data_IF_823169942580
#
_entry.id   IF_823169942580
#
_cell.length_a   1.000
_cell.length_b   1.000
_cell.length_c   1.000
_cell.angle_alpha   90.00
_cell.angle_beta   90.00
_cell.angle_gamma   90.00
#
_symmetry.space_group_name_H-M   'P 1'
#
loop_
_entity.id
_entity.type
_entity.pdbx_description
1 polymer ?
#
# COMPACT_ATOMS: atom_id res chain seq x y z
N UNK A 1 -2.85 -6.22 2.78
CA UNK A 1 -2.59 -4.60 2.05
C UNK A 1 -3.42 -3.81 2.99
N UNK A 2 -2.66 -2.71 3.14
CA UNK A 2 -3.20 -1.73 3.38
C UNK A 2 -2.39 0.04 2.26
N UNK A 3 -3.31 0.39 1.29
CA UNK A 3 -3.02 1.44 0.92
C UNK A 3 -3.72 2.91 0.76
N UNK A 4 -2.78 3.87 1.07
CA UNK A 4 -3.90 5.18 0.97
C UNK A 4 -3.03 6.20 0.18
N UNK A 5 -2.18 5.12 -0.59
CA UNK A 5 -1.36 6.44 -1.55
C UNK A 5 -2.00 7.30 -2.87
N UNK A 6 -2.56 7.18 -2.95
CA UNK A 6 -3.23 7.87 -4.43
C UNK A 6 -5.13 8.27 -3.72
N UNK A 7 -5.27 9.89 -4.36
CA UNK A 7 -6.72 9.59 -4.41
C UNK A 7 -7.54 9.59 -4.65
N UNK A 8 -7.73 8.00 -5.43
CA UNK A 8 -8.88 7.11 -5.29
C UNK A 8 -8.85 6.51 -4.65
N UNK A 9 -8.03 6.18 -3.37
CA UNK A 9 -8.50 4.85 -2.49
C UNK A 9 -9.52 5.08 -1.89
N UNK A 10 -10.31 3.54 -1.63
CA UNK A 10 -11.55 3.87 -0.83
C UNK A 10 -11.84 4.87 0.47
N UNK A 11 -12.21 5.73 0.37
CA UNK A 11 -13.17 6.46 1.42
C UNK A 11 -14.61 6.67 1.62
N UNK A 12 -14.68 5.93 2.48
CA UNK A 12 -16.47 6.00 3.06
C UNK A 12 -16.07 5.82 4.31
N UNK A 13 -17.76 5.81 4.89
CA UNK A 13 -17.67 6.25 7.05
C UNK A 13 -17.64 5.56 7.66
N UNK A 14 -16.93 4.14 6.96
CA UNK A 14 -16.63 2.89 7.49
C UNK A 14 -15.55 2.84 7.46
N UNK A 15 -14.65 3.15 5.85
CA UNK A 15 -13.44 2.55 5.48
C UNK A 15 -12.73 3.44 5.36
N UNK A 16 -11.45 4.09 5.37
CA UNK A 16 -10.62 4.64 4.95
C UNK A 16 -9.10 4.19 4.60
N UNK A 17 -9.16 3.76 3.34
CA UNK A 17 -7.65 2.95 2.20
C UNK A 17 -8.35 1.40 2.09
N UNK A 18 -7.33 1.09 0.88
CA UNK A 18 -7.54 0.18 0.27
C UNK A 18 -7.44 -1.35 0.99
N UNK A 19 -8.15 -1.80 1.95
CA UNK A 19 -7.25 -3.21 2.58
C UNK A 19 -8.59 -4.29 2.72
N UNK A 20 -8.80 -4.77 1.46
CA UNK A 20 -8.99 -5.76 0.72
C UNK A 20 -8.16 -6.52 -0.05
N UNK A 21 -8.59 -7.65 -0.64
CA UNK A 21 -8.06 -8.28 -1.93
C UNK A 21 -7.54 -7.18 -3.03
N UNK A 22 -7.94 -6.49 -3.44
CA UNK A 22 -7.78 -5.39 -4.01
C UNK A 22 -7.83 -3.82 -4.30
N UNK A 23 -7.16 -3.13 -4.35
CA UNK A 23 -7.53 -1.05 -4.23
C UNK A 23 -8.51 -0.74 -5.61
N UNK A 24 -8.88 0.30 -5.26
CA UNK A 24 -9.43 0.67 -6.58
C UNK A 24 -8.75 1.04 -7.83
N UNK A 25 -7.38 1.12 -7.95
CA UNK A 25 -6.64 1.27 -8.94
C UNK A 25 -6.06 -0.13 -9.59
N UNK A 26 -6.69 -1.03 -8.84
CA UNK A 26 -6.74 -2.62 -9.33
C UNK A 26 -5.32 -3.85 -9.20
N UNK A 27 -4.55 -2.66 -7.98
CA UNK A 27 -3.28 -3.25 -7.43
C UNK A 27 -4.11 -4.19 -6.10
N UNK A 28 -3.57 -5.47 -6.48
CA UNK A 28 -3.72 -6.87 -5.62
C UNK A 28 -3.04 -6.58 -4.67
N UNK A 29 -3.61 -7.89 -3.23
CA UNK A 29 -3.16 -7.55 -2.08
C UNK A 29 -1.52 -7.94 -1.76
N UNK A 30 -1.12 -8.86 -3.11
CA UNK A 30 0.15 -9.48 -2.73
C UNK A 30 1.03 -8.41 -3.23
N UNK A 31 0.72 -7.05 -4.56
CA UNK A 31 1.67 -6.84 -5.24
C UNK A 31 1.90 -5.50 -4.04
N UNK A 32 0.64 -5.40 -3.55
CA UNK A 32 0.56 -4.41 -2.26
C UNK A 32 1.64 -4.48 -1.34
N UNK A 33 1.70 -5.54 -0.31
CA UNK A 33 2.56 -6.29 0.61
C UNK A 33 3.78 -6.43 0.10
N UNK A 34 3.99 -6.79 -0.89
CA UNK A 34 5.55 -6.54 -1.64
C UNK A 34 5.95 -5.05 -1.71
N UNK A 35 5.20 -4.33 -2.16
CA UNK A 35 5.90 -3.11 -2.35
C UNK A 35 6.10 -2.66 -1.06
N UNK A 36 5.18 -2.54 -0.05
CA UNK A 36 5.59 -2.62 1.76
C UNK A 36 7.17 -3.07 1.84
N UNK A 37 7.18 -4.16 1.14
CA UNK A 37 8.53 -4.94 1.91
C UNK A 37 9.64 -3.79 0.99
N UNK A 38 9.60 -3.99 -0.32
CA UNK A 38 10.48 -3.18 -1.15
C UNK A 38 10.67 -1.77 -0.13
N UNK A 39 9.69 -0.86 0.07
CA UNK A 39 9.82 0.26 0.64
C UNK A 39 10.79 -0.06 1.85
N UNK A 40 10.57 -1.02 3.10
CA UNK A 40 10.95 -1.34 4.14
C UNK A 40 12.46 -1.53 3.63
N UNK A 41 12.80 -2.38 2.91
CA UNK A 41 13.97 -2.94 2.21
C UNK A 41 15.45 -1.24 1.90
N UNK A 42 14.41 -0.28 0.94
CA UNK A 42 15.10 0.38 0.88
C UNK A 42 15.08 1.66 2.39
N UNK A 43 14.31 1.58 2.88
CA UNK A 43 14.76 2.24 4.37
C UNK A 43 15.82 1.75 5.01
N UNK A 44 15.99 0.06 5.02
CA UNK A 44 17.25 -0.36 5.66
C UNK A 44 18.34 -0.26 4.73
N UNK A 45 18.46 0.04 3.31
CA UNK A 45 19.46 0.91 2.38
C UNK A 45 19.79 2.18 2.83
N UNK A 46 18.59 3.41 3.09
CA UNK A 46 18.98 4.61 3.09
C UNK A 46 19.60 4.80 4.62
N UNK A 47 19.57 3.25 5.70
CA UNK A 47 20.30 3.90 6.62
C UNK A 47 21.83 3.68 6.68
N UNK A 48 22.50 2.70 5.97
CA UNK A 48 23.39 2.83 5.31
C UNK A 48 24.28 3.99 4.32
N UNK A 49 23.71 4.58 3.60
CA UNK A 49 23.93 5.40 2.22
C UNK A 49 24.56 6.81 2.96
#
# INVERSE_FOLDING_TARGET
MFCIQCEQTLSTPAVKGCAYAQGMCGKTAEVSDLQDVLVYSLQGVSFWA
#
